data_IF_387406710166
#
_entry.id   IF_387406710166
#
_cell.length_a   1.000
_cell.length_b   1.000
_cell.length_c   1.000
_cell.angle_alpha   90.00
_cell.angle_beta   90.00
_cell.angle_gamma   90.00
#
_symmetry.space_group_name_H-M   'P 1'
#
loop_
_entity.id
_entity.type
_entity.pdbx_description
1 polymer ?
#
# COMPACT_ATOMS: atom_id res chain seq x y z
N UNK A 1 12.56 -36.45 5.08
CA UNK A 1 11.86 -35.78 4.33
C UNK A 1 10.21 -36.35 3.84
N UNK A 2 9.40 -35.60 4.72
CA UNK A 2 8.13 -35.89 3.89
C UNK A 2 7.74 -35.54 2.95
N UNK A 3 6.70 -35.93 2.08
CA UNK A 3 6.29 -35.75 1.22
C UNK A 3 5.82 -33.89 1.14
N UNK A 4 5.45 -33.44 1.56
CA UNK A 4 5.69 -31.91 2.03
C UNK A 4 7.22 -31.06 1.80
N UNK A 5 8.20 -31.95 2.05
CA UNK A 5 9.28 -31.31 2.12
C UNK A 5 9.93 -31.08 0.73
N UNK A 6 9.93 -32.10 -0.03
CA UNK A 6 10.06 -31.63 -1.78
C UNK A 6 9.35 -31.30 -2.56
N UNK A 7 7.95 -31.01 -2.16
CA UNK A 7 7.13 -30.56 -2.73
C UNK A 7 6.99 -28.49 -2.59
N UNK A 8 7.29 -27.96 -1.82
CA UNK A 8 7.91 -26.58 -1.91
C UNK A 8 9.20 -26.23 -2.12
N UNK A 9 9.81 -26.85 -2.16
CA UNK A 9 11.49 -26.03 -2.51
C UNK A 9 11.30 -25.83 -4.22
N UNK A 10 10.73 -26.70 -4.54
CA UNK A 10 10.73 -26.87 -6.55
C UNK A 10 9.14 -25.75 -6.90
N UNK A 11 8.55 -25.83 -5.78
CA UNK A 11 7.36 -24.55 -5.76
C UNK A 11 8.03 -23.20 -5.55
N UNK A 12 8.96 -23.06 -4.76
CA UNK A 12 10.05 -21.72 -4.23
C UNK A 12 10.40 -21.54 -5.44
N UNK A 13 11.38 -22.10 -6.23
CA UNK A 13 11.98 -22.23 -7.33
C UNK A 13 11.32 -21.54 -8.66
N UNK A 14 10.58 -22.53 -8.58
CA UNK A 14 9.40 -22.48 -10.23
C UNK A 14 8.82 -20.33 -9.82
N UNK A 15 8.42 -20.21 -8.66
CA UNK A 15 8.21 -18.98 -8.17
C UNK A 15 9.07 -17.97 -8.56
N UNK A 16 10.62 -18.33 -8.01
CA UNK A 16 11.78 -16.97 -8.01
C UNK A 16 12.12 -17.04 -9.89
N UNK A 17 12.01 -18.43 -10.42
CA UNK A 17 12.13 -18.24 -12.51
C UNK A 17 10.88 -17.43 -12.44
N UNK A 18 9.72 -17.37 -12.42
CA UNK A 18 8.60 -16.74 -13.19
C UNK A 18 8.75 -15.33 -12.57
N UNK A 19 9.44 -14.53 -11.20
CA UNK A 19 9.74 -13.60 -11.42
C UNK A 19 10.77 -12.88 -11.99
N UNK A 20 12.10 -13.65 -12.00
CA UNK A 20 12.99 -13.23 -12.86
C UNK A 20 12.52 -13.18 -14.52
N UNK A 21 11.36 -14.11 -15.10
CA UNK A 21 11.01 -14.14 -16.26
C UNK A 21 10.31 -13.09 -16.53
N UNK A 22 9.37 -12.68 -15.65
CA UNK A 22 8.74 -11.62 -15.75
C UNK A 22 9.61 -10.33 -15.66
N UNK A 23 10.63 -10.38 -15.22
CA UNK A 23 11.25 -8.62 -15.00
C UNK A 23 10.87 -8.34 -13.52
N UNK A 24 10.17 -8.82 -12.70
CA UNK A 24 9.83 -8.31 -11.42
C UNK A 24 11.15 -8.18 -10.30
N UNK A 25 12.33 -9.48 -11.09
CA UNK A 25 13.38 -9.18 -10.11
C UNK A 25 14.72 -9.70 -10.98
N UNK A 26 15.80 -9.14 -10.86
CA UNK A 26 16.94 -8.99 -11.70
C UNK A 26 18.43 -9.29 -10.68
N UNK A 27 18.13 -9.36 -9.69
CA UNK A 27 19.35 -9.57 -8.27
C UNK A 27 19.50 -10.95 -8.26
N UNK A 28 20.27 -11.86 -8.99
CA UNK A 28 20.20 -13.17 -8.53
C UNK A 28 20.52 -13.52 -7.23
N UNK A 29 20.83 -12.57 -5.78
CA UNK A 29 20.61 -12.47 -4.49
C UNK A 29 19.20 -12.63 -4.64
N UNK A 30 18.52 -11.74 -4.69
CA UNK A 30 16.94 -11.75 -4.43
C UNK A 30 16.07 -13.05 -5.07
N UNK A 31 16.59 -13.69 -5.55
CA UNK A 31 15.90 -14.94 -6.85
C UNK A 31 16.51 -15.63 -5.63
N UNK A 32 17.84 -16.12 -5.15
CA UNK A 32 18.30 -17.08 -4.48
C UNK A 32 17.76 -17.04 -3.29
N UNK A 33 17.24 -15.96 -2.43
CA UNK A 33 16.26 -15.80 -1.18
C UNK A 33 15.30 -16.34 -1.42
N UNK A 34 14.07 -15.98 -2.64
CA UNK A 34 13.12 -16.36 -2.92
C UNK A 34 13.05 -18.00 -2.90
N UNK A 35 13.82 -18.34 -3.60
CA UNK A 35 13.77 -20.08 -3.32
C UNK A 35 14.07 -20.53 -2.59
N UNK A 36 15.30 -20.22 -1.32
CA UNK A 36 15.41 -20.32 -0.30
C UNK A 36 14.47 -20.21 1.08
N UNK A 37 13.25 -19.63 0.87
CA UNK A 37 12.48 -19.34 1.35
C UNK A 37 11.22 -20.31 1.72
N UNK A 38 10.75 -20.67 2.72
CA UNK A 38 9.63 -21.70 2.86
C UNK A 38 8.33 -20.57 3.05
N UNK A 39 8.12 -20.07 2.18
CA UNK A 39 6.70 -19.39 2.78
C UNK A 39 5.48 -19.75 3.25
N UNK A 40 5.63 -21.01 3.33
CA UNK A 40 4.25 -21.57 3.62
C UNK A 40 4.47 -22.21 5.30
N UNK A 41 5.76 -21.46 5.81
CA UNK A 41 5.90 -21.95 7.12
C UNK A 41 6.07 -20.38 7.84
N UNK A 42 5.76 -19.47 7.21
CA UNK A 42 5.86 -17.90 7.44
C UNK A 42 4.36 -17.91 7.39
N UNK A 43 3.26 -18.37 6.26
CA UNK A 43 2.37 -18.00 6.02
C UNK A 43 1.29 -19.15 6.50
N UNK A 44 0.79 -19.82 8.11
CA UNK A 44 0.34 -20.37 8.24
C UNK A 44 -1.21 -20.84 7.83
N UNK A 45 -1.81 -19.83 8.27
CA UNK A 45 -3.01 -19.43 7.98
C UNK A 45 -3.47 -17.89 6.75
N UNK A 46 -4.36 -18.21 5.85
CA UNK A 46 -4.47 -17.52 4.91
C UNK A 46 -6.45 -17.75 4.76
N UNK A 47 -6.63 -16.73 4.14
CA UNK A 47 -8.27 -16.35 4.04
C UNK A 47 -8.22 -15.58 2.56
N UNK A 48 -9.39 -16.14 1.93
CA UNK A 48 -10.17 -16.01 0.73
C UNK A 48 -11.50 -15.19 0.71
N UNK A 49 -11.71 -14.04 -0.08
CA UNK A 49 -13.25 -13.13 -0.08
C UNK A 49 -13.78 -14.01 -1.07
N UNK A 50 -14.82 -14.76 -0.88
CA UNK A 50 -15.98 -15.39 -2.12
C UNK A 50 -16.48 -14.36 -2.54
N UNK A 51 -17.17 -14.81 -3.99
CA UNK A 51 -17.73 -13.35 -4.87
C UNK A 51 -18.83 -13.28 -3.74
N UNK A 52 -19.72 -13.94 -2.75
CA UNK A 52 -20.75 -13.01 -1.85
C UNK A 52 -20.11 -12.50 -0.87
N UNK A 53 -18.61 -12.11 -1.14
CA UNK A 53 -18.29 -11.21 0.31
C UNK A 53 -17.36 -12.03 1.09
N UNK A 54 -18.29 -13.46 1.28
CA UNK A 54 -17.64 -14.05 2.49
C UNK A 54 -16.25 -14.44 2.65
N UNK A 55 -15.24 -14.41 4.32
CA UNK A 55 -13.79 -14.97 4.11
C UNK A 55 -14.28 -16.39 4.17
N UNK A 56 -13.44 -17.64 3.68
CA UNK A 56 -13.05 -18.78 4.06
C UNK A 56 -11.67 -18.63 4.06
N UNK A 57 -10.77 -19.58 5.40
CA UNK A 57 -10.10 -20.23 5.06
C UNK A 57 -9.68 -21.34 4.08
N UNK A 58 -8.39 -21.34 3.82
CA UNK A 58 -8.38 -22.17 2.91
C UNK A 58 -7.04 -22.95 3.44
N UNK A 59 -6.90 -24.06 3.60
CA UNK A 59 -5.39 -25.22 3.88
C UNK A 59 -4.49 -25.05 3.18
N UNK A 60 -3.44 -24.06 3.80
CA UNK A 60 -2.67 -23.69 3.13
C UNK A 60 -1.24 -24.79 2.96
N UNK A 61 -1.49 -26.56 3.71
CA UNK A 61 -0.81 -27.45 3.63
C UNK A 61 -1.00 -28.56 2.60
N UNK A 62 -2.34 -28.39 1.63
CA UNK A 62 -2.66 -28.74 0.87
C UNK A 62 -1.86 -28.58 -0.56
N UNK A 63 -1.80 -29.63 -1.25
CA UNK A 63 -1.32 -29.27 -2.65
C UNK A 63 -1.93 -27.81 -3.34
N UNK A 64 -2.70 -27.60 -3.74
CA UNK A 64 -3.80 -26.37 -3.92
C UNK A 64 -3.56 -24.84 -2.64
N UNK A 65 -3.15 -25.26 -2.13
CA UNK A 65 -2.77 -24.50 -0.93
C UNK A 65 -1.42 -23.59 -1.41
N UNK A 66 -0.48 -25.03 -1.59
CA UNK A 66 0.74 -24.50 -1.75
C UNK A 66 1.03 -23.53 -2.78
N UNK A 67 -0.15 -24.14 -3.97
CA UNK A 67 0.29 -23.34 -5.49
C UNK A 67 0.14 -21.83 -4.90
N UNK A 68 -1.41 -22.16 -4.08
CA UNK A 68 -1.13 -20.58 -3.77
C UNK A 68 -0.19 -19.68 -2.61
N UNK A 69 -0.17 -20.54 -2.16
CA UNK A 69 0.92 -20.05 -0.90
C UNK A 69 2.46 -19.36 -2.21
N UNK A 70 2.62 -20.52 -3.08
CA UNK A 70 4.00 -19.74 -3.92
C UNK A 70 3.43 -19.32 -5.20
N UNK A 71 2.12 -18.48 -4.87
CA UNK A 71 1.70 -17.49 -6.29
C UNK A 71 2.02 -15.83 -5.88
N UNK A 72 1.86 -15.21 -6.74
CA UNK A 72 2.30 -13.75 -7.27
C UNK A 72 0.91 -13.08 -6.57
N UNK A 73 0.12 -13.71 -5.57
CA UNK A 73 -0.85 -13.03 -5.16
C UNK A 73 -0.75 -13.23 -3.36
N UNK A 74 -1.70 -11.40 -3.02
CA UNK A 74 -1.27 -11.71 -1.58
C UNK A 74 -2.19 -12.45 -1.23
N UNK A 75 -1.13 -12.92 0.53
CA UNK A 75 -2.28 -14.13 1.36
C UNK A 75 -2.75 -12.86 2.73
N UNK A 76 -4.37 -12.90 2.50
CA UNK A 76 -4.84 -12.10 4.09
C UNK A 76 -4.48 -13.55 5.11
N UNK A 77 -3.83 -12.55 6.04
CA UNK A 77 -3.32 -13.42 6.95
C UNK A 77 -4.30 -12.95 8.39
N UNK A 78 -5.08 -12.36 8.60
CA UNK A 78 -6.20 -11.69 9.69
C UNK A 78 -7.06 -11.06 9.46
N UNK A 79 -7.75 -11.43 9.95
CA UNK A 79 -9.28 -10.33 9.61
C UNK A 79 -9.83 -9.97 11.01
N UNK A 80 -10.47 -8.81 10.74
CA UNK A 80 -10.83 -8.21 12.30
C UNK A 80 -13.16 -7.95 11.57
N UNK A 81 -13.48 -8.00 12.53
CA UNK A 81 -14.81 -7.77 12.85
C UNK A 81 -15.29 -6.69 12.83
N UNK A 82 -15.96 -6.09 11.98
CA UNK A 82 -16.71 -5.02 11.84
C UNK A 82 -17.83 -4.50 12.16
N UNK A 83 -18.42 -4.54 13.04
CA UNK A 83 -20.09 -4.87 13.07
C UNK A 83 -20.28 -6.18 12.23
N UNK A 84 -20.99 -6.18 11.04
CA UNK A 84 -21.49 -7.22 10.35
C UNK A 84 -20.88 -7.35 9.22
N UNK A 85 -19.80 -7.31 9.11
CA UNK A 85 -18.26 -7.46 7.92
C UNK A 85 -16.92 -7.84 8.86
N UNK A 86 -16.09 -8.62 8.08
CA UNK A 86 -15.23 -8.81 8.20
C UNK A 86 -14.17 -7.81 7.52
N UNK A 87 -13.31 -7.29 8.12
CA UNK A 87 -11.95 -6.75 6.85
C UNK A 87 -10.51 -7.48 6.86
N UNK A 88 -9.53 -7.38 6.17
CA UNK A 88 -8.16 -7.85 6.54
C UNK A 88 -7.49 -7.01 7.35
N UNK A 89 -6.99 -7.20 8.10
CA UNK A 89 -6.19 -6.59 9.07
C UNK A 89 -4.14 -6.66 8.91
N UNK A 90 -4.17 -7.80 8.19
CA UNK A 90 -3.00 -8.33 8.18
C UNK A 90 -2.72 -8.99 6.58
N UNK A 91 -1.62 -8.56 6.50
CA UNK A 91 -1.20 -9.59 4.52
C UNK A 91 0.02 -10.15 4.58
N UNK A 92 0.11 -11.57 3.70
CA UNK A 92 1.29 -11.74 3.42
C UNK A 92 1.72 -10.98 2.02
N UNK A 93 1.97 -9.62 1.75
CA UNK A 93 2.20 -9.22 0.62
C UNK A 93 2.99 -10.09 -0.61
N UNK A 94 2.09 -9.83 -1.70
CA UNK A 94 2.65 -10.79 -3.32
C UNK A 94 4.22 -10.61 -3.41
N UNK A 95 4.80 -11.73 -3.64
CA UNK A 95 5.92 -12.01 -3.98
C UNK A 95 6.65 -10.77 -4.60
N UNK A 96 6.09 -10.82 -6.14
CA UNK A 96 6.70 -9.86 -7.03
C UNK A 96 6.96 -8.69 -6.29
N UNK A 97 5.72 -8.07 -5.42
CA UNK A 97 5.63 -6.63 -4.86
C UNK A 97 6.93 -6.38 -4.20
N UNK A 98 7.10 -7.36 -2.70
CA UNK A 98 8.29 -7.77 -2.21
C UNK A 98 9.58 -7.59 -2.80
N UNK A 99 10.01 -8.05 -3.55
CA UNK A 99 11.36 -8.46 -4.20
C UNK A 99 11.18 -6.71 -5.35
N UNK A 100 10.42 -6.71 -5.85
CA UNK A 100 10.48 -4.92 -6.94
C UNK A 100 10.70 -3.80 -5.58
N UNK A 101 10.13 -3.91 -4.34
CA UNK A 101 10.41 -2.88 -3.20
C UNK A 101 11.82 -3.46 -2.95
N UNK A 102 12.42 -4.75 -2.89
CA UNK A 102 13.74 -4.74 -2.45
C UNK A 102 14.85 -3.85 -3.27
N UNK A 103 14.66 -4.37 -4.39
CA UNK A 103 15.36 -3.86 -5.88
C UNK A 103 14.94 -2.34 -5.88
N UNK A 104 13.79 -1.71 -5.85
CA UNK A 104 13.61 -0.10 -5.57
C UNK A 104 14.78 0.33 -4.49
N UNK A 105 14.50 -0.17 -3.65
CA UNK A 105 15.31 0.44 -2.23
C UNK A 105 16.41 0.17 -2.57
N UNK A 106 17.20 -0.59 -3.09
CA UNK A 106 18.96 -0.52 -3.86
C UNK A 106 19.80 -1.20 -2.82
N UNK A 107 19.49 -2.45 -2.13
CA UNK A 107 19.45 -3.35 -0.55
C UNK A 107 20.93 -3.59 -1.21
N UNK A 108 21.92 -3.56 -0.28
CA UNK A 108 23.15 -4.24 -1.15
C UNK A 108 23.97 -5.04 -0.35
N UNK A 109 24.87 -5.81 0.22
CA UNK A 109 25.28 -6.40 1.24
C UNK A 109 26.17 -5.46 2.44
N UNK A 110 26.07 -5.80 3.50
CA UNK A 110 26.39 -4.87 4.61
C UNK A 110 25.45 -3.82 4.85
N UNK A 111 24.42 -4.01 4.15
CA UNK A 111 23.47 -2.49 4.28
C UNK A 111 23.07 -2.90 5.86
N UNK A 112 22.42 -2.17 7.06
CA UNK A 112 21.79 -2.28 7.99
C UNK A 112 19.88 -1.72 7.52
N UNK A 113 19.26 -2.77 7.66
CA UNK A 113 17.45 -2.60 7.24
C UNK A 113 16.81 -2.51 8.19
N UNK A 114 15.66 -1.57 8.48
CA UNK A 114 14.53 -1.19 9.25
C UNK A 114 13.20 -1.70 8.60
N UNK A 115 12.54 -2.48 9.15
CA UNK A 115 11.00 -2.75 8.04
C UNK A 115 10.34 -2.36 9.31
N UNK A 116 9.26 -1.61 9.16
CA UNK A 116 8.17 -1.40 9.57
C UNK A 116 6.84 -2.00 8.98
N UNK A 117 6.42 -2.79 9.77
CA UNK A 117 5.06 -3.95 9.27
C UNK A 117 5.71 -5.47 9.13
N UNK A 118 6.41 -5.99 10.71
CA UNK A 118 6.69 -7.10 10.59
C UNK A 118 5.80 -8.52 10.11
N UNK A 119 4.30 -8.20 10.01
CA UNK A 119 3.50 -8.98 9.59
C UNK A 119 3.89 -10.54 9.84
N UNK A 120 4.19 -11.29 8.65
CA UNK A 120 4.29 -13.00 8.76
C UNK A 120 5.69 -13.11 8.69
N UNK A 121 6.53 -11.95 8.89
CA UNK A 121 7.91 -12.11 8.69
C UNK A 121 8.69 -12.86 7.42
N UNK A 122 7.70 -12.14 6.18
CA UNK A 122 8.18 -12.96 4.93
C UNK A 122 9.25 -12.11 4.39
N UNK A 123 9.29 -10.80 4.40
CA UNK A 123 9.91 -9.96 3.77
C UNK A 123 11.06 -9.59 4.62
N UNK A 124 10.87 -10.09 6.12
CA UNK A 124 12.41 -10.08 6.96
C UNK A 124 13.05 -11.39 6.86
N UNK A 125 12.36 -12.47 6.34
CA UNK A 125 13.24 -13.62 5.97
C UNK A 125 13.97 -13.51 4.72
N UNK A 126 12.98 -12.46 3.91
CA UNK A 126 14.46 -12.82 2.38
C UNK A 126 15.22 -11.46 2.72
N UNK A 127 15.51 -10.17 3.43
CA UNK A 127 16.05 -9.62 4.39
C UNK A 127 17.46 -10.32 5.10
N UNK A 128 17.27 -11.28 5.38
CA UNK A 128 18.22 -12.09 6.29
C UNK A 128 19.17 -12.74 5.21
N UNK A 129 18.28 -13.32 4.39
CA UNK A 129 18.90 -14.26 3.45
C UNK A 129 20.40 -13.14 2.39
N UNK A 130 19.76 -12.47 2.60
CA UNK A 130 20.90 -11.58 1.80
C UNK A 130 21.92 -11.01 3.13
N UNK A 131 21.29 -10.33 4.04
CA UNK A 131 21.78 -9.32 4.74
C UNK A 131 22.80 -9.73 5.71
N UNK A 132 22.19 -11.18 6.74
CA UNK A 132 22.30 -11.83 7.96
C UNK A 132 21.55 -11.00 8.96
N UNK A 133 21.04 -12.09 9.93
CA UNK A 133 20.37 -11.45 11.48
C UNK A 133 20.28 -10.23 11.83
N UNK A 134 21.80 -10.38 12.08
CA UNK A 134 22.42 -9.20 12.69
C UNK A 134 22.39 -7.72 12.18
N UNK A 135 21.92 -7.57 10.60
CA UNK A 135 21.59 -6.22 10.37
C UNK A 135 20.01 -6.34 9.91
N UNK A 136 19.13 -7.18 10.06
CA UNK A 136 17.60 -7.00 10.07
C UNK A 136 16.86 -6.89 10.92
N UNK A 137 16.29 -5.44 11.01
CA UNK A 137 14.95 -5.04 12.34
C UNK A 137 14.07 -5.05 11.63
N UNK A 138 13.12 -5.64 12.19
CA UNK A 138 11.33 -5.33 12.14
C UNK A 138 10.81 -4.59 13.07
N UNK A 139 9.85 -4.02 12.86
CA UNK A 139 8.78 -3.53 14.06
C UNK A 139 7.15 -3.78 13.21
N UNK A 140 6.45 -4.47 14.55
CA UNK A 140 5.15 -4.11 14.11
C UNK A 140 4.55 -3.65 15.45
N UNK A 141 3.48 -3.42 14.88
CA UNK A 141 2.04 -2.49 16.55
C UNK A 141 2.31 -4.01 17.70
N UNK A 142 1.63 -5.00 17.02
CA UNK A 142 0.98 -5.97 17.95
C UNK A 142 1.89 -6.97 18.31
N UNK A 143 2.26 -7.58 19.38
CA UNK A 143 3.16 -8.75 19.79
C UNK A 143 2.42 -9.66 19.49
N UNK A 144 1.01 -10.09 19.25
CA UNK A 144 0.52 -11.17 18.63
C UNK A 144 0.37 -11.63 17.38
N UNK A 145 1.50 -10.49 16.44
CA UNK A 145 1.83 -10.35 14.94
C UNK A 145 3.36 -10.71 15.50
N UNK A 146 4.17 -10.07 15.94
CA UNK A 146 5.66 -10.25 16.49
C UNK A 146 6.55 -11.44 16.87
N UNK A 147 5.26 -11.74 18.10
CA UNK A 147 5.78 -13.25 18.61
C UNK A 147 5.66 -14.69 17.80
N UNK A 148 4.69 -14.53 16.98
CA UNK A 148 4.68 -15.78 16.19
C UNK A 148 5.49 -16.21 14.92
N UNK A 149 5.40 -14.80 14.34
CA UNK A 149 6.57 -14.46 13.39
C UNK A 149 8.03 -14.94 13.88
N UNK A 150 7.99 -14.29 15.15
CA UNK A 150 9.85 -15.06 15.48
C UNK A 150 9.82 -16.02 15.80
N UNK A 151 9.36 -16.99 16.15
CA UNK A 151 8.89 -18.77 16.26
C UNK A 151 8.87 -19.23 15.00
N UNK A 152 8.50 -18.72 13.74
CA UNK A 152 8.36 -19.71 12.56
C UNK A 152 9.83 -18.68 11.57
N UNK A 153 10.24 -17.30 11.96
CA UNK A 153 11.88 -17.68 11.27
C UNK A 153 12.37 -18.11 12.47
N UNK A 154 12.92 -18.62 13.62
CA UNK A 154 13.04 -19.44 13.84
C UNK A 154 13.94 -20.65 13.78
N UNK A 155 12.18 -21.45 13.64
CA UNK A 155 12.11 -22.63 13.10
C UNK A 155 12.39 -23.03 11.82
N UNK A 156 12.96 -21.65 11.16
CA UNK A 156 13.86 -21.69 9.72
C UNK A 156 15.11 -21.25 9.95
N UNK A 157 15.66 -21.24 11.22
CA UNK A 157 17.08 -20.75 11.54
C UNK A 157 17.52 -19.50 11.07
N UNK A 158 16.49 -18.39 11.00
CA UNK A 158 16.58 -17.15 10.75
C UNK A 158 15.95 -16.56 12.20
N UNK A 159 16.68 -15.61 12.39
CA UNK A 159 16.96 -14.70 14.06
C UNK A 159 17.32 -13.28 13.94
N UNK A 160 16.59 -12.59 12.84
CA UNK A 160 16.54 -11.21 12.56
C UNK A 160 15.90 -10.52 14.19
N UNK A 161 16.30 -9.13 14.40
CA UNK A 161 16.10 -8.52 15.75
C UNK A 161 14.30 -7.94 15.05
N UNK A 162 13.10 -8.82 15.83
CA UNK A 162 11.69 -8.29 16.02
C UNK A 162 11.54 -7.39 16.96
N UNK A 163 10.52 -6.48 17.08
CA UNK A 163 10.10 -5.36 18.45
C UNK A 163 8.97 -5.16 18.04
N UNK A 164 7.84 -5.44 19.19
CA UNK A 164 6.76 -5.27 19.03
C UNK A 164 6.55 -3.86 19.78
N UNK A 165 6.05 -3.10 18.82
CA UNK A 165 6.12 -1.48 18.83
C UNK A 165 5.00 -0.68 17.81
N UNK A 166 5.14 0.48 18.19
CA UNK A 166 4.12 1.68 17.14
C UNK A 166 5.59 2.12 15.72
N UNK A 167 5.20 1.78 14.64
CA UNK A 167 6.01 1.29 13.83
C UNK A 167 6.65 3.22 13.67
N UNK A 168 5.81 4.10 13.76
CA UNK A 168 5.82 5.57 14.10
C UNK A 168 7.01 6.25 14.41
N UNK A 169 7.57 5.42 15.73
CA UNK A 169 8.75 5.40 16.73
C UNK A 169 10.06 5.05 15.77
N UNK A 170 9.58 4.06 14.69
CA UNK A 170 11.41 3.37 14.38
C UNK A 170 11.46 2.76 15.27
N UNK A 171 12.59 2.66 15.58
CA UNK A 171 13.81 1.85 16.35
C UNK A 171 15.03 2.40 16.58
N UNK A 172 14.83 4.08 17.61
CA UNK A 172 16.01 4.34 17.47
C UNK A 172 17.19 3.91 18.58
N UNK A 173 17.05 2.95 19.19
CA UNK A 173 17.98 2.47 19.87
C UNK A 173 18.91 1.54 18.75
N UNK A 174 18.36 0.98 17.58
CA UNK A 174 18.97 0.42 16.36
C UNK A 174 19.40 1.70 15.47
N UNK A 175 19.17 2.90 15.71
CA UNK A 175 19.53 3.33 13.93
C UNK A 175 21.56 3.69 14.36
N UNK A 176 21.86 4.47 13.46
CA UNK A 176 21.22 4.58 12.47
C UNK A 176 20.93 3.33 11.41
N UNK A 177 20.20 3.57 10.14
CA UNK A 177 20.04 2.41 9.13
C UNK A 177 20.32 2.71 7.41
N UNK A 178 20.60 2.24 7.29
CA UNK A 178 21.17 2.27 5.51
C UNK A 178 20.33 2.58 4.72
N UNK A 179 19.00 1.76 4.95
CA UNK A 179 17.60 1.65 4.26
C UNK A 179 16.46 1.55 5.03
N UNK A 180 15.18 2.11 4.79
CA UNK A 180 14.08 1.78 5.85
C UNK A 180 13.43 1.28 4.37
N UNK A 181 12.82 0.76 4.84
CA UNK A 181 11.15 0.03 4.07
C UNK A 181 9.89 0.08 4.97
N UNK A 182 9.03 0.57 4.53
CA UNK A 182 7.67 0.32 5.28
C UNK A 182 6.23 -0.38 4.19
N UNK A 183 6.53 -1.34 4.77
CA UNK A 183 5.19 -2.80 4.45
C UNK A 183 3.87 -2.03 4.37
N UNK A 184 3.67 -0.76 5.33
CA UNK A 184 2.27 -0.29 5.36
C UNK A 184 2.59 1.15 4.80
N UNK A 185 1.18 1.35 4.87
CA UNK A 185 1.19 2.55 4.08
C UNK A 185 0.76 4.22 5.36
N UNK A 186 1.16 5.11 5.07
CA UNK A 186 1.51 6.39 5.42
C UNK A 186 0.47 7.29 5.06
N UNK A 187 -0.01 8.38 5.46
CA UNK A 187 -0.82 9.77 5.26
C UNK A 187 0.21 10.73 4.77
N UNK A 188 1.65 10.60 6.11
CA UNK A 188 3.42 11.28 6.00
C UNK A 188 3.99 10.92 6.16
N UNK A 189 5.21 10.88 6.04
CA UNK A 189 6.15 9.84 6.75
C UNK A 189 6.75 10.36 8.04
N UNK A 190 6.67 10.01 8.97
CA UNK A 190 6.87 10.64 10.14
C UNK A 190 8.72 10.68 10.34
N UNK A 191 8.36 11.57 11.00
CA UNK A 191 9.82 11.88 11.59
C UNK A 191 10.85 11.56 11.87
N UNK A 192 10.94 10.21 12.44
CA UNK A 192 11.55 9.35 12.86
C UNK A 192 12.47 8.93 12.29
N UNK A 193 11.83 8.57 10.69
CA UNK A 193 12.24 7.53 9.78
C UNK A 193 13.34 8.31 9.31
N UNK A 194 13.29 9.76 9.38
CA UNK A 194 14.47 10.58 8.30
C UNK A 194 15.06 10.65 10.14
N UNK A 195 15.12 10.53 10.76
CA UNK A 195 16.16 10.61 11.70
C UNK A 195 16.78 9.72 11.88
N UNK A 196 16.40 8.58 11.63
CA UNK A 196 17.35 6.95 11.75
C UNK A 196 17.83 6.40 10.57
N UNK A 197 17.68 7.20 9.25
CA UNK A 197 18.48 7.14 7.80
C UNK A 197 19.83 7.30 8.30
N UNK A 198 20.90 7.16 7.66
CA UNK A 198 22.25 7.33 7.14
C UNK A 198 21.92 8.71 6.62
N UNK A 199 23.17 9.68 6.48
CA UNK A 199 22.74 10.60 4.95
C UNK A 199 23.05 9.92 4.13
N UNK A 200 22.50 10.12 2.73
CA UNK A 200 22.89 9.28 1.59
C UNK A 200 21.74 7.50 1.86
N UNK A 201 21.30 7.62 3.26
CA UNK A 201 20.04 6.72 3.24
C UNK A 201 19.02 6.53 2.10
N UNK A 202 18.40 5.21 2.27
CA UNK A 202 17.24 5.28 1.44
C UNK A 202 15.75 4.96 2.19
N UNK A 203 14.64 5.46 1.65
CA UNK A 203 13.63 5.24 2.46
C UNK A 203 12.50 4.53 1.31
N UNK A 204 11.96 3.47 1.57
CA UNK A 204 10.88 3.51 0.33
C UNK A 204 9.49 2.95 1.58
N UNK A 205 8.09 4.09 0.87
CA UNK A 205 7.44 4.28 1.85
C UNK A 205 5.94 4.27 1.11
N UNK A 206 5.18 3.95 1.09
CA UNK A 206 3.81 4.01 0.33
C UNK A 206 3.25 5.36 1.27
N UNK A 207 3.02 6.23 0.29
CA UNK A 207 2.46 7.95 0.89
C UNK A 207 1.31 7.61 0.53
N UNK A 208 -0.20 7.96 1.26
CA UNK A 208 -1.52 7.07 0.95
C UNK A 208 -2.39 7.94 1.47
N UNK A 209 -3.02 8.74 1.09
CA UNK A 209 -4.02 9.61 1.26
C UNK A 209 -5.71 9.01 1.81
N UNK A 210 -5.66 8.36 0.97
CA UNK A 210 -6.82 7.57 1.13
C UNK A 210 -6.91 6.21 -0.12
N UNK A 211 -7.93 5.71 0.14
CA UNK A 211 -8.07 4.11 -0.65
C UNK A 211 -8.01 4.25 -2.03
N UNK A 212 -7.18 3.79 -2.49
CA UNK A 212 -6.27 3.70 -3.93
C UNK A 212 -5.62 5.57 -4.37
N UNK A 213 -5.46 6.06 -3.08
CA UNK A 213 -4.98 7.77 -3.87
C UNK A 213 -4.23 7.15 -2.75
N UNK A 214 -3.07 6.64 -3.41
CA UNK A 214 -1.37 6.75 -2.95
C UNK A 214 -0.35 5.75 -3.83
N UNK A 215 0.44 6.06 -3.30
CA UNK A 215 1.82 5.05 -4.34
C UNK A 215 2.77 4.52 -3.14
N UNK A 216 3.65 3.50 -3.71
CA UNK A 216 5.18 3.93 -3.46
C UNK A 216 6.19 5.29 -3.52
N UNK A 217 6.87 5.61 -2.81
CA UNK A 217 7.91 6.64 -2.96
C UNK A 217 9.21 6.48 -2.54
N UNK A 218 10.41 6.49 -3.28
CA UNK A 218 12.02 5.95 -3.12
C UNK A 218 12.19 7.58 -2.54
N UNK A 219 12.48 7.56 -1.17
CA UNK A 219 13.01 8.83 -1.08
C UNK A 219 14.58 8.50 0.04
N UNK A 220 15.31 9.59 -0.89
CA UNK A 220 16.81 9.78 -0.13
C UNK A 220 17.08 10.77 0.79
N UNK A 221 18.01 10.36 2.05
CA UNK A 221 18.40 11.64 3.09
C UNK A 221 19.54 12.22 2.09
N UNK A 222 19.22 13.37 2.79
CA UNK A 222 20.38 14.51 2.37
C UNK A 222 20.23 15.28 3.41
N UNK A 223 20.92 15.07 4.73
CA UNK A 223 20.92 16.09 5.77
C UNK A 223 20.13 16.17 6.73
N UNK A 224 19.05 17.44 6.48
CA UNK A 224 17.80 16.71 7.02
C UNK A 224 16.24 16.75 6.73
N UNK A 225 16.83 16.51 5.24
CA UNK A 225 15.47 16.15 4.31
C UNK A 225 15.32 14.98 3.45
N UNK A 226 14.16 14.30 3.30
CA UNK A 226 14.17 13.52 2.51
C UNK A 226 13.95 13.75 1.34
N UNK A 227 14.08 13.94 -0.03
CA UNK A 227 13.27 13.76 -1.36
C UNK A 227 13.80 12.68 -2.16
N UNK A 228 12.66 12.49 -3.20
CA UNK A 228 12.44 11.52 -4.54
C UNK A 228 11.43 11.70 -4.99
N UNK A 229 11.17 10.14 -5.62
CA UNK A 229 10.18 10.28 -6.55
C UNK A 229 9.18 9.34 -5.92
N UNK A 230 7.69 9.03 -6.63
CA UNK A 230 7.37 7.97 -6.41
C UNK A 230 7.28 7.01 -7.67
N UNK A 231 7.13 5.52 -7.14
CA UNK A 231 7.62 4.40 -8.31
C UNK A 231 6.60 4.42 -9.45
N UNK A 232 6.72 4.11 -10.65
CA UNK A 232 5.89 4.15 -12.06
C UNK A 232 5.02 3.25 -11.88
N UNK A 233 5.42 1.80 -11.13
CA UNK A 233 4.47 0.68 -11.02
C UNK A 233 3.60 1.20 -9.64
N UNK A 234 2.16 1.03 -9.51
CA UNK A 234 1.50 1.02 -8.39
C UNK A 234 1.49 -0.11 -7.96
N UNK A 235 1.25 0.33 -6.16
CA UNK A 235 1.16 -0.49 -5.18
C UNK A 235 0.31 -0.11 -4.40
N UNK A 236 -0.01 -0.45 -3.32
CA UNK A 236 -0.67 0.05 -2.30
C UNK A 236 -0.94 -0.92 -0.89
N UNK A 237 -0.78 -0.68 0.23
CA UNK A 237 -0.69 -1.11 1.29
C UNK A 237 -1.85 -1.23 1.92
N UNK A 238 -1.91 -1.75 3.48
CA UNK A 238 -2.52 -1.47 4.37
C UNK A 238 -2.32 -0.31 5.16
N UNK A 239 -3.58 0.88 5.88
CA UNK A 239 -2.79 1.65 6.35
C UNK A 239 -2.59 1.71 7.70
N UNK A 240 -1.37 2.12 7.62
CA UNK A 240 -0.73 2.15 9.29
C UNK A 240 -1.75 2.60 10.08
N UNK A 241 -1.69 1.18 11.50
CA UNK A 241 -2.47 1.44 12.46
C UNK A 241 -1.77 1.94 13.57
N UNK A 242 -2.43 3.63 14.49
CA UNK A 242 -1.86 3.87 15.26
C UNK A 242 -2.60 2.92 15.97
N UNK A 243 -2.68 2.98 17.83
CA UNK A 243 -3.48 2.36 18.99
C UNK A 243 -4.79 2.01 18.57
N UNK A 244 -5.40 0.63 18.78
CA UNK A 244 -6.80 0.35 18.49
C UNK A 244 -8.19 1.23 18.43
N UNK A 245 -7.28 2.26 17.09
CA UNK A 245 -9.00 2.67 16.43
C UNK A 245 -10.44 2.21 16.35
N UNK A 246 -11.68 2.81 17.33
CA UNK A 246 -12.22 2.06 17.22
C UNK A 246 -13.04 2.91 15.56
N UNK A 247 -13.48 2.33 14.54
CA UNK A 247 -14.37 2.59 13.96
C UNK A 247 -15.68 3.75 14.45
N UNK A 248 -15.86 4.39 13.81
CA UNK A 248 -17.04 5.59 13.71
C UNK A 248 -17.58 5.37 12.90
N UNK A 249 -19.25 4.91 13.17
CA UNK A 249 -19.74 4.90 12.31
C UNK A 249 -20.59 6.09 11.02
N UNK A 250 -20.01 6.06 10.29
CA UNK A 250 -19.74 6.91 9.13
C UNK A 250 -22.01 7.26 9.02
N UNK A 251 -22.02 8.96 8.26
CA UNK A 251 -23.29 9.38 8.12
C UNK A 251 -23.76 8.48 6.75
N UNK A 252 -25.42 8.78 6.87
CA UNK A 252 -25.67 7.96 5.27
C UNK A 252 -25.52 9.34 4.63
N UNK A 253 -25.52 9.10 2.99
CA UNK A 253 -25.11 10.13 2.47
C UNK A 253 -26.83 11.30 2.24
N UNK A 254 -26.24 12.45 2.23
CA UNK A 254 -27.49 13.02 1.94
C UNK A 254 -27.91 13.08 0.65
N UNK A 255 -28.50 12.20 0.20
CA UNK A 255 -29.42 12.26 -1.07
C UNK A 255 -30.34 13.57 -1.99
N UNK A 256 -31.03 14.26 -0.70
CA UNK A 256 -32.16 15.08 -1.71
C UNK A 256 -31.37 16.48 -1.42
N UNK A 257 -31.89 17.27 -2.55
CA UNK A 257 -31.80 18.27 -3.03
C UNK A 257 -30.49 18.38 -3.12
N UNK A 258 -29.95 17.36 -4.45
CA UNK A 258 -28.79 17.47 -5.42
C UNK A 258 -28.72 18.49 -6.13
N UNK A 259 -27.95 19.01 -6.79
CA UNK A 259 -27.61 19.90 -7.85
C UNK A 259 -27.00 18.87 -8.79
N UNK A 260 -27.34 19.19 -10.33
CA UNK A 260 -26.75 18.26 -11.35
C UNK A 260 -26.07 19.49 -12.12
N UNK A 261 -24.88 18.95 -12.48
CA UNK A 261 -24.01 19.49 -13.80
C UNK A 261 -23.17 18.86 -14.61
N UNK A 262 -22.73 19.17 -15.72
CA UNK A 262 -21.72 18.73 -16.14
C UNK A 262 -20.42 18.93 -16.47
N UNK A 263 -19.16 17.94 -16.54
CA UNK A 263 -18.60 17.48 -15.88
C UNK A 263 -17.70 16.57 -16.78
N UNK A 264 -15.80 17.35 -16.97
CA UNK A 264 -15.27 16.52 -18.23
C UNK A 264 -14.24 15.38 -17.52
N UNK A 265 -14.49 15.37 -16.07
CA UNK A 265 -13.73 14.40 -15.63
C UNK A 265 -14.28 13.33 -15.20
N UNK A 266 -13.78 11.98 -15.55
CA UNK A 266 -14.21 11.09 -16.09
C UNK A 266 -14.99 10.08 -14.70
N UNK A 267 -15.95 9.59 -14.53
CA UNK A 267 -16.68 9.15 -13.48
C UNK A 267 -15.90 8.39 -11.91
N UNK A 268 -14.45 7.53 -12.19
CA UNK A 268 -14.14 6.90 -11.78
C UNK A 268 -12.69 6.94 -11.66
N UNK A 269 -12.24 7.81 -11.29
CA UNK A 269 -10.84 8.30 -10.98
C UNK A 269 -10.32 7.49 -10.55
N UNK A 270 -10.14 6.40 -9.19
CA UNK A 270 -10.30 5.85 -8.15
C UNK A 270 -9.73 4.73 -8.60
N UNK A 271 -9.96 3.91 -9.62
CA UNK A 271 -9.53 2.60 -10.81
C UNK A 271 -8.84 2.94 -11.95
N UNK A 272 -9.22 3.92 -12.43
CA UNK A 272 -8.81 4.17 -14.25
C UNK A 272 -7.59 5.43 -14.25
N UNK A 273 -7.57 6.10 -13.14
CA UNK A 273 -6.35 7.51 -13.33
C UNK A 273 -6.27 7.78 -11.64
N UNK A 274 -5.47 6.80 -11.26
CA UNK A 274 -5.17 6.93 -9.75
C UNK A 274 -4.40 8.46 -9.15
N UNK A 275 -3.60 9.30 -10.32
CA UNK A 275 -2.89 9.95 -10.18
C UNK A 275 -4.14 11.29 -9.99
N UNK A 276 -4.77 11.21 -10.93
CA UNK A 276 -5.89 12.18 -10.61
C UNK A 276 -6.95 12.04 -9.01
N UNK A 277 -7.11 10.68 -9.01
CA UNK A 277 -7.53 10.27 -7.69
C UNK A 277 -6.74 11.15 -6.45
N UNK A 278 -5.45 10.63 -6.40
CA UNK A 278 -3.82 11.00 -5.37
C UNK A 278 -4.22 12.81 -5.57
N UNK A 279 -4.27 13.38 -6.51
CA UNK A 279 -4.21 15.19 -6.56
C UNK A 279 -5.66 15.43 -6.14
N UNK A 280 -6.58 15.11 -6.47
CA UNK A 280 -8.07 15.41 -5.77
C UNK A 280 -8.16 15.52 -4.31
N UNK A 281 -7.42 14.63 -3.82
CA UNK A 281 -7.01 14.75 -2.06
C UNK A 281 -6.12 15.75 -1.50
N UNK A 282 -4.74 15.72 -2.39
CA UNK A 282 -3.97 16.91 -1.88
C UNK A 282 -4.68 18.64 -2.59
N UNK A 283 -5.69 18.53 -3.31
CA UNK A 283 -6.55 19.75 -3.85
C UNK A 283 -7.64 19.98 -2.76
N UNK A 284 -8.28 19.08 -1.71
CA UNK A 284 -8.88 19.57 -1.01
C UNK A 284 -9.87 19.08 -0.83
N UNK A 285 -9.97 17.63 -1.22
CA UNK A 285 -10.87 16.28 -0.77
C UNK A 285 -10.92 15.95 0.50
N UNK A 286 -11.78 15.80 1.29
CA UNK A 286 -12.22 16.04 2.86
C UNK A 286 -11.09 14.34 2.97
N UNK A 287 -10.43 14.22 4.02
CA UNK A 287 -10.17 12.98 4.66
C UNK A 287 -11.50 12.21 4.75
N UNK A 288 -11.56 10.45 4.80
CA UNK A 288 -12.42 9.71 4.40
C UNK A 288 -13.67 10.05 4.04
N UNK A 289 -13.03 10.35 2.72
CA UNK A 289 -14.00 10.13 1.52
C UNK A 289 -13.81 8.88 1.08
N UNK A 290 -15.23 7.78 0.96
CA UNK A 290 -15.40 6.67 0.36
C UNK A 290 -16.07 7.07 -1.34
N UNK A 291 -15.46 5.86 -1.82
CA UNK A 291 -16.00 5.77 -3.16
C UNK A 291 -16.75 4.89 -3.01
N UNK A 292 -17.44 4.44 -4.20
CA UNK A 292 -18.23 3.65 -4.60
C UNK A 292 -19.14 3.30 -6.48
N UNK A 293 -19.82 2.44 -5.97
CA UNK A 293 -20.75 2.51 -7.47
C UNK A 293 -22.32 1.86 -6.73
N UNK A 294 -23.02 2.70 -7.55
CA UNK A 294 -24.49 2.87 -7.97
C UNK A 294 -24.92 1.73 -8.67
N UNK A 295 -25.59 1.06 -8.37
CA UNK A 295 -26.07 -0.03 -9.37
C UNK A 295 -28.21 0.24 -9.62
N UNK A 296 -28.25 -0.01 -10.83
CA UNK A 296 -29.66 0.11 -11.46
C UNK A 296 -30.27 -1.34 -10.60
N UNK A 297 -30.94 -1.21 -10.16
CA UNK A 297 -32.29 -1.92 -9.63
C UNK A 297 -32.11 -3.16 -10.10
N UNK A 298 -32.91 -3.35 -10.52
CA UNK A 298 -33.66 -4.21 -12.21
C UNK A 298 -32.31 -5.38 -12.45
N UNK A 299 -31.52 -4.37 -13.46
CA UNK A 299 -30.46 -5.14 -14.10
C UNK A 299 -29.22 -5.67 -13.43
N UNK A 300 -28.89 -4.78 -12.10
CA UNK A 300 -27.80 -5.13 -11.52
C UNK A 300 -26.60 -4.27 -12.77
N UNK A 301 -26.61 -3.55 -13.50
CA UNK A 301 -25.50 -3.23 -13.82
C UNK A 301 -25.29 -1.98 -13.56
N UNK A 302 -23.74 -1.55 -13.24
CA UNK A 302 -23.40 -0.34 -12.76
C UNK A 302 -23.69 1.41 -13.66
N UNK A 303 -24.63 2.32 -13.03
CA UNK A 303 -24.79 3.44 -13.18
C UNK A 303 -23.76 4.41 -12.68
N UNK A 304 -23.12 4.54 -11.82
CA UNK A 304 -22.60 5.81 -11.78
C UNK A 304 -21.84 5.74 -10.43
N UNK A 305 -21.02 6.28 -10.89
CA UNK A 305 -19.55 6.13 -9.82
C UNK A 305 -19.94 7.11 -8.54
N UNK A 306 -20.02 6.57 -7.25
CA UNK A 306 -20.59 7.35 -6.11
C UNK A 306 -18.99 8.15 -5.24
N UNK A 307 -19.35 9.02 -4.75
CA UNK A 307 -18.41 9.23 -3.58
C UNK A 307 -19.06 10.22 -2.58
N UNK A 308 -18.80 9.49 -0.78
CA UNK A 308 -19.68 10.35 0.02
C UNK A 308 -18.17 10.55 1.26
N UNK A 309 -18.49 12.38 1.74
CA UNK A 309 -17.74 12.44 2.57
C UNK A 309 -18.29 12.06 4.04
N UNK A 310 -17.17 12.02 5.55
CA UNK A 310 -17.85 12.37 6.28
C UNK A 310 -19.20 13.35 7.31
N UNK A 311 -19.31 14.39 6.64
CA UNK A 311 -20.24 15.61 6.62
C UNK A 311 -21.74 14.86 6.47
N UNK A 312 -21.70 13.76 5.66
CA UNK A 312 -22.63 13.16 4.55
C UNK A 312 -22.91 14.21 3.32
N UNK A 313 -22.08 14.67 3.04
CA UNK A 313 -22.01 15.44 1.76
C UNK A 313 -21.69 13.77 0.75
N UNK A 314 -22.45 14.18 -0.64
CA UNK A 314 -22.59 12.93 -1.72
C UNK A 314 -22.53 13.72 -2.92
N UNK A 315 -21.85 12.60 -4.13
CA UNK A 315 -21.82 13.19 -5.46
C UNK A 315 -21.90 11.78 -5.90
N UNK A 316 -22.88 12.00 -7.11
CA UNK A 316 -22.53 10.41 -8.33
C UNK A 316 -22.46 11.41 -9.54
N UNK A 317 -21.77 10.37 -10.00
CA UNK A 317 -21.54 10.53 -11.68
C UNK A 317 -21.63 9.24 -12.65
N UNK A 318 -22.32 9.45 -13.55
CA UNK A 318 -22.90 8.89 -14.00
C UNK A 318 -21.70 7.98 -15.41
N UNK A 319 -21.37 6.92 -15.26
CA UNK A 319 -21.00 6.18 -15.93
C UNK A 319 -20.95 5.99 -17.70
N UNK A 320 -22.12 6.08 -18.02
CA UNK A 320 -22.47 6.87 -19.46
C UNK A 320 -21.76 8.21 -19.59
N UNK A 321 -21.15 8.73 -20.63
CA UNK A 321 -21.30 9.83 -21.07
C UNK A 321 -22.23 10.51 -22.03
N UNK A 322 -22.88 11.85 -21.94
CA UNK A 322 -23.56 12.16 -22.99
C UNK A 322 -22.89 12.55 -24.36
N UNK A 323 -23.88 12.58 -25.53
CA UNK A 323 -23.30 12.18 -26.25
C UNK A 323 -22.46 13.72 -26.80
N UNK A 324 -22.08 14.66 -26.24
CA UNK A 324 -21.02 15.37 -26.13
C UNK A 324 -19.75 15.11 -25.34
N UNK A 325 -19.75 14.10 -25.16
CA UNK A 325 -18.74 13.40 -24.20
C UNK A 325 -18.48 13.96 -22.74
N UNK A 326 -19.27 14.68 -22.48
CA UNK A 326 -19.33 15.14 -21.12
C UNK A 326 -19.84 14.41 -20.23
N UNK A 327 -19.59 14.02 -18.69
CA UNK A 327 -20.51 13.28 -17.48
C UNK A 327 -21.40 13.88 -16.66
N UNK A 328 -22.60 13.60 -16.68
CA UNK A 328 -23.50 13.94 -15.74
C UNK A 328 -23.05 13.86 -14.06
N UNK A 329 -22.73 14.99 -13.72
CA UNK A 329 -22.25 14.94 -11.87
C UNK A 329 -23.66 15.40 -11.33
N UNK A 330 -24.19 14.75 -9.92
CA UNK A 330 -25.22 15.58 -8.95
C UNK A 330 -24.25 15.03 -7.74
N UNK A 331 -24.15 16.55 -7.21
CA UNK A 331 -23.45 16.47 -5.86
C UNK A 331 -24.84 17.25 -4.91
N UNK A 332 -25.09 16.71 -3.86
CA UNK A 332 -25.67 17.10 -2.55
C UNK A 332 -24.50 17.10 -1.17
N UNK A 333 -25.57 17.61 -0.42
CA UNK A 333 -24.60 18.18 1.06
C UNK A 333 -24.23 19.50 1.20
N UNK A 334 -23.43 20.11 2.40
CA UNK A 334 -22.48 21.08 2.22
C UNK A 334 -20.88 20.88 1.32
N UNK A 335 -20.25 20.06 1.39
CA UNK A 335 -18.97 19.98 0.73
C UNK A 335 -18.99 19.71 -1.16
N UNK A 336 -18.78 20.74 -2.31
CA UNK A 336 -19.06 20.20 -3.17
C UNK A 336 -17.71 19.14 -3.29
N UNK A 337 -17.76 18.45 -3.05
CA UNK A 337 -16.72 16.66 -3.22
C UNK A 337 -15.92 16.70 -5.16
N UNK A 338 -17.26 16.96 -5.84
CA UNK A 338 -16.57 16.49 -7.41
C UNK A 338 -15.59 17.67 -7.77
N UNK A 339 -15.49 18.96 -7.30
CA UNK A 339 -14.57 20.32 -7.96
C UNK A 339 -13.69 19.81 -7.73
N UNK A 340 -12.98 19.27 -6.23
CA UNK A 340 -11.54 18.34 -6.21
C UNK A 340 -11.22 17.42 -7.49
N UNK A 341 -12.09 16.99 -7.77
CA UNK A 341 -11.80 16.12 -8.58
C UNK A 341 -11.42 16.63 -10.15
N UNK A 342 -12.50 17.52 -10.74
CA UNK A 342 -12.45 18.14 -11.63
C UNK A 342 -11.12 19.04 -11.68
N UNK A 343 -10.54 19.67 -10.64
CA UNK A 343 -9.92 20.46 -10.65
C UNK A 343 -8.05 19.91 -10.34
N UNK A 344 -8.06 18.74 -10.19
CA UNK A 344 -7.06 17.84 -10.39
C UNK A 344 -6.97 17.03 -11.91
N UNK A 345 -8.20 16.87 -12.27
CA UNK A 345 -8.45 16.27 -14.09
C UNK A 345 -7.85 17.16 -14.42
N UNK A 346 -8.27 18.75 -14.09
CA UNK A 346 -7.73 19.89 -14.97
C UNK A 346 -6.05 20.26 -15.45
N UNK A 347 -5.76 20.25 -13.76
CA UNK A 347 -3.69 19.88 -13.51
C UNK A 347 -3.73 19.07 -14.27
N UNK A 348 -4.03 17.79 -13.78
CA UNK A 348 -3.31 16.63 -14.75
C UNK A 348 -2.91 16.84 -16.03
N UNK A 349 -4.22 17.16 -16.84
CA UNK A 349 -4.38 17.09 -18.78
C UNK A 349 -3.36 18.20 -18.95
N UNK A 350 -3.42 19.58 -18.00
CA UNK A 350 -2.22 20.48 -18.64
C UNK A 350 -0.89 20.55 -18.58
N UNK A 351 -0.69 19.63 -17.42
CA UNK A 351 0.47 18.51 -17.29
C UNK A 351 0.99 18.08 -18.10
N UNK A 352 0.09 17.50 -19.33
CA UNK A 352 0.78 16.39 -20.04
C UNK A 352 -0.05 15.25 -19.89
N UNK A 353 -0.82 14.69 -18.92
CA UNK A 353 -1.21 13.56 -18.78
C UNK A 353 0.05 12.71 -17.39
N UNK A 354 0.47 13.46 -16.91
CA UNK A 354 1.58 12.75 -15.66
C UNK A 354 1.48 11.46 -15.11
N UNK A 355 2.38 10.46 -15.57
CA UNK A 355 2.38 9.17 -14.23
C UNK A 355 3.13 9.35 -13.40
N UNK A 356 2.84 8.22 -12.26
CA UNK A 356 3.31 8.23 -10.70
C UNK A 356 4.90 8.77 -11.40
N UNK A 357 5.58 8.22 -12.07
CA UNK A 357 6.95 9.10 -11.49
C UNK A 357 7.22 9.94 -11.81
N UNK A 358 6.30 11.28 -11.98
CA UNK A 358 6.78 12.98 -12.57
C UNK A 358 6.07 13.47 -11.16
N UNK A 359 5.54 12.37 -9.91
CA UNK A 359 5.35 13.19 -8.86
C UNK A 359 6.24 12.85 -8.12
N UNK A 360 6.94 13.61 -7.42
CA UNK A 360 8.15 13.85 -6.25
C UNK A 360 7.46 13.79 -4.99
N UNK A 361 8.51 13.58 -3.58
CA UNK A 361 8.12 14.13 -2.43
C UNK A 361 9.74 14.79 -1.79
N UNK A 362 9.26 16.03 -0.96
CA UNK A 362 9.92 16.60 -0.22
C UNK A 362 9.34 16.54 1.24
N UNK A 363 10.49 16.25 2.33
CA UNK A 363 10.13 16.02 3.46
C UNK A 363 11.14 16.65 4.34
N UNK A 364 11.20 17.86 5.43
CA UNK A 364 11.81 18.46 6.13
C UNK A 364 11.01 18.67 7.86
N UNK A 365 11.80 18.95 8.80
CA UNK A 365 11.17 19.18 9.86
C UNK A 365 10.13 20.55 9.70
N UNK A 366 10.28 20.99 8.76
CA UNK A 366 9.26 22.15 8.55
C UNK A 366 7.66 21.85 8.10
N UNK A 367 7.84 20.39 7.34
CA UNK A 367 6.43 20.05 6.60
C UNK A 367 7.32 18.90 5.05
N UNK A 368 5.69 18.70 4.65
CA UNK A 368 6.05 17.48 3.70
C UNK A 368 5.21 17.90 2.60
N UNK A 369 5.78 18.34 1.14
CA UNK A 369 4.59 18.10 -0.14
C UNK A 369 5.28 17.28 -0.80
N UNK A 370 4.25 17.11 -1.82
CA UNK A 370 4.03 16.45 -3.07
C UNK A 370 4.26 17.35 -4.03
N UNK A 371 5.32 17.52 -5.20
CA UNK A 371 5.37 18.13 -6.10
C UNK A 371 5.35 17.55 -7.41
N UNK A 372 4.76 18.25 -8.50
CA UNK A 372 4.87 17.82 -10.01
C UNK A 372 6.07 18.15 -11.06
N UNK A 373 7.34 17.47 -11.53
CA UNK A 373 8.53 17.35 -11.96
C UNK A 373 9.85 18.12 -11.29
N UNK A 374 9.18 19.27 -10.45
CA UNK A 374 10.63 20.28 -9.88
C UNK A 374 10.03 20.33 -8.38
N UNK A 375 10.16 20.50 -6.86
CA UNK A 375 10.35 20.69 -6.07
C UNK A 375 10.04 22.22 -5.55
N UNK A 376 10.21 23.02 -6.77
CA UNK A 376 10.13 24.67 -6.56
C UNK A 376 9.53 25.28 -7.20
N UNK A 377 8.20 24.12 -7.91
CA UNK A 377 7.34 24.29 -9.05
C UNK A 377 5.85 25.33 -8.21
N UNK A 378 5.33 25.76 -9.23
CA UNK A 378 3.71 26.26 -8.82
C UNK A 378 3.01 24.73 -8.61
N UNK A 379 3.29 23.46 -9.02
CA UNK A 379 2.63 22.22 -8.48
C UNK A 379 2.64 21.57 -7.68
N UNK A 380 3.31 22.26 -6.37
CA UNK A 380 3.12 21.81 -5.12
C UNK A 380 2.45 22.08 -4.09
N UNK A 381 1.97 20.28 -3.35
CA UNK A 381 0.85 20.72 -2.67
C UNK A 381 1.38 20.17 -1.02
N UNK A 382 0.84 20.83 -0.50
CA UNK A 382 1.64 20.20 1.50
C UNK A 382 0.54 19.60 1.51
N UNK A 383 1.77 18.48 1.85
CA UNK A 383 0.92 16.50 2.90
C UNK A 383 1.07 17.08 4.28
N UNK A 384 -0.53 16.68 4.70
CA UNK A 384 -0.46 17.07 6.59
C UNK A 384 -1.04 18.70 6.58
#
# INVERSE_FOLDING_TARGET
MTTLDVAWESRAQVLADELEARGDLTDPAWKAAVAATPRHVLVPVAYEQRSNGEWCQFDVTSPSGLDRVYSTTTLVTALACRGTHYEGISSSTKPDLVVRMLEALDVHDGHKVLEIGTGTGYNAALLVHRLGDERVFSVDLDAEIVDPARERLASIGLHPTLVARDGVEGLPEHAPFDRIVATCSVPAVPGAWREQLVDGGLLLVDIKLNTNAGNLALLRRDGDQLSGWFTDRWAAFMAMRHHRERPRALPAPIERGGRTRFTLAPPNPWEHNRVVWFLAHLMGLPEGVRFGVRFDPDTRQPTAGTITAPDGSHAFVMLEPTPEGAWSVTESGPTPLWRAVEEAHRVWRAAGEPGWSRLGVTVTPGGQWVWLDDPHSEHRWRLG
#
